data_IF_133288931200
#
_entry.id   IF_133288931200
#
_cell.length_a   1.000
_cell.length_b   1.000
_cell.length_c   1.000
_cell.angle_alpha   90.00
_cell.angle_beta   90.00
_cell.angle_gamma   90.00
#
_symmetry.space_group_name_H-M   'P 1'
#
loop_
_entity.id
_entity.type
_entity.pdbx_description
1 polymer ?
#
# COMPACT_ATOMS: atom_id res chain seq x y z
N UNK A 1 10.34 -15.97 53.67
CA UNK A 1 9.54 -14.75 53.05
C UNK A 1 9.76 -14.81 51.29
N UNK A 2 9.34 -15.52 50.74
CA UNK A 2 8.08 -16.01 51.05
C UNK A 2 7.29 -14.54 50.13
N UNK A 3 7.24 -14.50 48.70
CA UNK A 3 6.05 -14.27 48.11
C UNK A 3 6.69 -14.77 46.57
N UNK A 4 5.48 -15.77 46.47
CA UNK A 4 5.13 -15.98 44.72
C UNK A 4 3.24 -15.67 44.26
N UNK A 5 3.23 -16.11 43.14
CA UNK A 5 3.47 -15.24 41.81
C UNK A 5 2.24 -14.73 41.38
N UNK A 6 1.97 -13.91 40.42
CA UNK A 6 0.57 -13.22 39.79
C UNK A 6 0.05 -12.18 39.81
N UNK A 7 0.52 -10.89 39.33
CA UNK A 7 0.23 -9.74 38.57
C UNK A 7 0.50 -9.53 37.30
N UNK A 8 -0.24 -10.32 36.50
CA UNK A 8 -0.26 -10.07 35.28
C UNK A 8 -1.95 -10.71 34.99
N UNK A 9 -3.16 -9.99 36.05
CA UNK A 9 -4.18 -9.82 35.76
C UNK A 9 -4.42 -8.03 35.86
N UNK A 10 -4.48 -7.72 34.43
CA UNK A 10 -5.38 -6.48 34.25
C UNK A 10 -4.96 -5.48 34.46
N UNK A 11 -4.84 -5.13 34.05
CA UNK A 11 -4.75 -3.63 33.56
C UNK A 11 -4.43 -3.46 32.16
N UNK A 12 -5.54 -3.27 31.41
CA UNK A 12 -6.37 -2.30 30.35
C UNK A 12 -5.10 -1.78 29.67
N UNK A 13 -3.96 -2.34 28.78
CA UNK A 13 -3.25 -1.85 27.89
C UNK A 13 -4.23 -0.37 27.15
N UNK A 14 -3.50 0.85 27.93
CA UNK A 14 -4.41 2.23 27.18
C UNK A 14 -3.23 1.98 25.50
N UNK A 15 -4.58 2.12 24.32
CA UNK A 15 -3.95 2.04 23.18
C UNK A 15 -3.14 3.49 23.07
N UNK A 16 -3.49 4.22 23.77
CA UNK A 16 -3.33 5.96 23.96
C UNK A 16 -1.63 5.64 24.21
N UNK A 17 -1.31 4.55 25.11
CA UNK A 17 0.58 4.87 25.56
C UNK A 17 1.09 4.27 24.08
N UNK A 18 0.75 3.57 23.32
CA UNK A 18 1.63 2.99 22.07
C UNK A 18 1.54 3.61 21.11
N UNK A 19 0.01 4.65 21.07
CA UNK A 19 0.02 5.54 19.57
C UNK A 19 1.36 7.08 19.93
N UNK A 20 1.57 7.06 20.98
CA UNK A 20 2.04 8.41 21.69
C UNK A 20 3.39 7.96 21.14
N UNK A 21 3.83 6.59 21.62
CA UNK A 21 5.04 6.63 20.71
C UNK A 21 5.47 6.39 19.96
N UNK A 22 4.48 5.89 18.69
CA UNK A 22 4.29 5.50 17.61
C UNK A 22 3.91 6.80 16.51
N UNK A 23 3.94 7.93 17.20
CA UNK A 23 3.00 8.91 16.14
C UNK A 23 4.12 10.36 15.99
N UNK A 24 5.01 10.35 16.01
CA UNK A 24 6.70 11.25 15.76
C UNK A 24 6.75 10.83 13.89
N UNK A 25 7.70 9.84 13.79
CA UNK A 25 8.66 9.58 13.00
C UNK A 25 8.46 8.80 11.86
N UNK A 26 7.21 8.27 11.24
CA UNK A 26 6.71 8.29 10.21
C UNK A 26 5.58 8.54 9.25
N UNK A 27 4.90 9.16 10.55
CA UNK A 27 3.06 10.26 9.84
C UNK A 27 3.37 10.93 8.69
N UNK A 28 4.44 11.40 8.55
CA UNK A 28 4.48 12.55 8.07
C UNK A 28 4.77 13.05 6.44
N UNK A 29 5.68 11.53 5.96
CA UNK A 29 5.95 11.56 4.28
C UNK A 29 5.15 9.89 3.81
N UNK A 30 3.61 9.99 4.16
CA UNK A 30 3.03 8.88 3.76
C UNK A 30 1.91 9.13 2.69
N UNK A 31 1.65 10.39 2.41
CA UNK A 31 -0.13 10.40 1.52
C UNK A 31 0.26 10.14 0.49
N UNK A 32 1.42 9.93 -0.51
CA UNK A 32 1.31 8.56 -1.59
C UNK A 32 1.32 7.28 -1.45
N UNK A 33 1.75 6.79 -0.27
CA UNK A 33 2.16 5.39 0.13
C UNK A 33 0.51 5.47 0.45
N UNK A 34 -0.41 5.80 1.40
CA UNK A 34 -1.52 5.36 2.21
C UNK A 34 -2.76 4.87 0.86
N UNK A 35 -2.43 5.63 -0.18
CA UNK A 35 -3.42 5.12 -1.79
C UNK A 35 -3.13 3.84 -1.91
N UNK A 36 -1.56 3.31 -1.97
CA UNK A 36 -1.11 2.22 -2.65
C UNK A 36 -1.17 1.45 -1.65
N UNK A 37 -0.93 1.48 0.13
CA UNK A 37 -1.21 0.59 1.12
C UNK A 37 -2.91 0.08 1.17
N UNK A 38 -3.64 1.23 1.09
CA UNK A 38 -5.01 0.91 0.97
C UNK A 38 -5.42 -0.22 -0.36
N UNK A 39 -4.69 0.22 -1.06
CA UNK A 39 -5.23 -0.72 -2.01
C UNK A 39 -4.66 -1.85 -2.02
N UNK A 40 -3.55 -2.11 -1.76
CA UNK A 40 -2.92 -3.33 -1.25
C UNK A 40 -3.54 -3.82 -0.10
N UNK A 41 -4.39 -3.55 1.20
CA UNK A 41 -5.21 -3.96 2.05
C UNK A 41 -6.94 -4.53 0.92
N UNK A 42 -6.69 -3.70 -0.16
CA UNK A 42 -8.06 -4.39 -0.53
C UNK A 42 -7.68 -5.43 -1.61
N UNK A 43 -6.37 -5.60 -2.40
CA UNK A 43 -6.56 -6.83 -2.60
C UNK A 43 -5.67 -7.99 -2.16
N UNK A 44 -4.92 -8.17 -0.83
CA UNK A 44 -4.70 -8.98 -0.44
C UNK A 44 -5.56 -9.93 0.64
N UNK A 45 -6.49 -9.03 0.91
CA UNK A 45 -7.85 -9.31 1.30
C UNK A 45 -9.47 -9.48 0.65
N UNK A 46 -9.02 -9.25 -0.85
CA UNK A 46 -9.98 -9.54 -1.46
C UNK A 46 -11.62 -8.77 -1.14
N UNK A 47 -11.32 -7.75 -0.70
CA UNK A 47 -12.13 -6.59 -0.51
C UNK A 47 -13.26 -6.00 -1.70
N UNK A 48 -14.11 -5.87 -1.82
CA UNK A 48 -15.03 -5.26 -2.41
C UNK A 48 -15.08 -3.75 -2.21
N UNK A 49 -15.60 -2.92 -2.67
CA UNK A 49 -15.99 -1.74 -2.85
C UNK A 49 -16.03 -1.32 -1.99
N UNK A 50 -17.53 -1.97 -1.31
CA UNK A 50 -18.82 -1.61 -0.66
C UNK A 50 -18.48 -2.29 0.39
N UNK A 51 -17.56 -3.31 1.03
CA UNK A 51 -16.96 -3.46 2.33
C UNK A 51 -15.63 -2.33 2.35
N UNK A 52 -14.52 -2.08 1.43
CA UNK A 52 -13.96 -1.13 2.08
C UNK A 52 -14.84 0.60 2.33
N UNK A 53 -15.80 0.99 1.73
CA UNK A 53 -16.60 2.08 1.86
C UNK A 53 -17.29 1.57 3.75
N UNK A 54 -17.30 0.62 3.87
CA UNK A 54 -17.87 0.39 5.52
C UNK A 54 -16.92 0.77 6.75
N UNK A 55 -15.40 0.42 5.85
CA UNK A 55 -14.48 0.15 7.04
C UNK A 55 -14.17 2.05 6.78
N UNK A 56 -14.29 2.63 6.00
CA UNK A 56 -14.10 4.36 6.29
C UNK A 56 -15.14 4.82 6.91
N UNK A 57 -16.19 4.16 6.55
CA UNK A 57 -17.67 4.35 7.42
C UNK A 57 -17.21 4.98 8.97
N UNK A 58 -17.35 3.16 9.25
CA UNK A 58 -16.73 2.87 10.57
C UNK A 58 -15.12 3.91 11.46
N UNK A 59 -14.45 3.97 10.31
CA UNK A 59 -13.28 4.47 11.18
C UNK A 59 -13.63 6.03 11.38
N UNK A 60 -14.36 6.66 10.51
CA UNK A 60 -15.27 8.02 10.32
C UNK A 60 -15.93 8.05 11.83
N UNK A 61 -16.86 7.59 12.35
CA UNK A 61 -17.46 7.52 13.64
C UNK A 61 -16.87 7.24 14.77
N UNK A 62 -15.09 6.86 14.49
CA UNK A 62 -14.35 6.88 15.27
C UNK A 62 -13.53 7.88 15.27
N UNK A 63 -13.75 8.77 14.80
CA UNK A 63 -12.66 10.52 14.32
C UNK A 63 -11.26 9.58 13.94
N UNK A 64 -11.31 8.84 13.27
CA UNK A 64 -10.09 8.33 12.75
C UNK A 64 -9.98 8.51 11.48
N UNK A 65 -8.59 9.19 11.00
CA UNK A 65 -9.02 9.24 9.06
C UNK A 65 -7.78 8.46 8.79
N UNK A 66 -8.03 6.91 9.01
CA UNK A 66 -6.49 6.59 8.70
C UNK A 66 -6.21 6.23 7.14
N UNK A 67 -7.49 6.06 6.67
CA UNK A 67 -7.48 5.06 5.22
C UNK A 67 -7.86 6.62 3.65
N UNK A 68 -7.44 6.26 2.49
CA UNK A 68 -7.98 7.52 1.78
C UNK A 68 -8.89 7.32 1.34
N UNK A 69 -9.93 8.26 0.66
CA UNK A 69 -11.58 7.86 0.54
C UNK A 69 -11.02 7.23 -1.02
N UNK A 70 -12.32 6.33 -1.35
CA UNK A 70 -12.19 5.24 -2.74
C UNK A 70 -11.63 5.70 -3.71
N UNK A 71 -11.97 7.01 -4.23
CA UNK A 71 -11.69 7.62 -5.38
C UNK A 71 -10.04 7.44 -5.74
N UNK A 72 -8.93 8.12 -4.52
CA UNK A 72 -7.78 8.09 -4.67
C UNK A 72 -7.41 6.64 -4.59
N UNK A 73 -7.67 5.60 -3.80
CA UNK A 73 -7.51 4.15 -4.16
C UNK A 73 -7.57 3.59 -5.45
N UNK A 74 -9.01 4.24 -6.25
CA UNK A 74 -8.91 4.25 -7.31
C UNK A 74 -8.17 4.68 -8.81
N UNK A 75 -7.89 5.71 -8.25
CA UNK A 75 -6.57 6.34 -8.99
C UNK A 75 -5.34 5.51 -9.41
N UNK A 76 -5.01 5.16 -7.60
CA UNK A 76 -3.82 4.32 -7.26
C UNK A 76 -4.00 2.97 -8.17
N UNK A 77 -5.03 2.32 -8.16
CA UNK A 77 -5.30 1.76 -9.01
C UNK A 77 -5.08 2.47 -10.52
N UNK A 78 -5.44 2.83 -10.85
CA UNK A 78 -5.33 3.14 -12.63
C UNK A 78 -4.25 3.10 -12.91
N UNK A 79 -2.72 4.20 -11.84
CA UNK A 79 -1.04 3.97 -12.27
C UNK A 79 -0.82 2.58 -12.80
N UNK A 80 -1.09 1.51 -11.89
CA UNK A 80 -0.77 0.77 -12.05
C UNK A 80 -1.17 -0.40 -13.21
N UNK A 81 -2.25 0.00 -14.17
CA UNK A 81 -2.82 -0.68 -15.22
C UNK A 81 -2.13 0.33 -16.40
N UNK A 82 -1.77 -0.65 -17.47
CA UNK A 82 -0.59 -0.26 -18.34
C UNK A 82 -2.16 0.30 -19.80
N UNK A 83 -1.43 1.10 -20.50
CA UNK A 83 -2.63 1.53 -21.42
C UNK A 83 -2.91 0.71 -22.51
N UNK A 84 -3.87 0.96 -23.15
CA UNK A 84 -4.01 0.65 -24.46
C UNK A 84 -4.14 -0.87 -24.66
N UNK A 85 -4.72 -1.47 -23.27
CA UNK A 85 -5.89 -2.56 -23.26
C UNK A 85 -6.45 -2.83 -24.06
N UNK A 86 -6.60 -3.66 -25.25
CA UNK A 86 -7.94 -4.30 -26.22
C UNK A 86 -8.70 -5.41 -25.64
N UNK A 87 -9.95 -4.99 -25.25
CA UNK A 87 -11.06 -6.26 -24.61
C UNK A 87 -12.15 -6.29 -25.59
N UNK A 88 -12.15 -7.44 -25.80
CA UNK A 88 -13.71 -8.23 -26.42
C UNK A 88 -14.16 -9.25 -25.23
N UNK A 89 -15.55 -9.88 -25.90
CA UNK A 89 -16.07 -10.59 -25.05
C UNK A 89 -15.41 -11.23 -24.88
N UNK A 90 -14.33 -11.80 -26.02
CA UNK A 90 -13.93 -13.67 -25.71
C UNK A 90 -12.01 -12.87 -25.05
N UNK A 91 -11.59 -12.14 -26.04
CA UNK A 91 -9.88 -11.86 -25.45
C UNK A 91 -9.75 -10.72 -25.05
N UNK A 92 -8.58 -10.40 -24.07
CA UNK A 92 -8.01 -9.30 -23.63
C UNK A 92 -6.60 -9.45 -24.51
N UNK A 93 -5.94 -8.46 -24.87
CA UNK A 93 -4.68 -8.24 -25.51
C UNK A 93 -4.00 -7.50 -25.35
N UNK A 94 -2.60 -6.93 -24.79
CA UNK A 94 -2.29 -5.54 -24.74
C UNK A 94 -0.91 -5.88 -25.59
N UNK A 95 -0.37 -5.08 -26.65
CA UNK A 95 1.36 -4.78 -26.43
C UNK A 95 2.41 -5.27 -25.96
N UNK A 96 3.17 -6.34 -25.94
CA UNK A 96 4.15 -6.98 -25.16
C UNK A 96 5.14 -5.71 -24.54
N UNK A 97 5.59 -4.82 -25.57
CA UNK A 97 6.14 -3.69 -25.61
C UNK A 97 5.69 -2.45 -24.18
N UNK A 98 4.37 -2.20 -24.46
CA UNK A 98 3.25 -1.65 -23.22
C UNK A 98 3.44 -2.13 -22.12
N UNK A 99 3.18 -3.24 -21.76
CA UNK A 99 3.39 -4.33 -20.70
C UNK A 99 5.20 -4.33 -20.06
N UNK A 100 5.38 -4.17 -20.96
CA UNK A 100 7.34 -4.20 -20.42
C UNK A 100 7.57 -2.98 -19.73
N UNK A 101 7.29 -1.76 -20.48
CA UNK A 101 7.36 -0.34 -20.52
C UNK A 101 7.12 -0.11 -19.08
N UNK A 102 5.50 -0.29 -18.68
CA UNK A 102 4.51 -0.12 -17.91
C UNK A 102 5.56 -0.65 -16.07
N UNK A 103 5.80 -2.09 -16.82
CA UNK A 103 6.88 -2.89 -15.43
C UNK A 103 7.71 -2.18 -14.85
N UNK A 104 8.73 -1.98 -15.89
CA UNK A 104 9.84 -1.51 -15.73
C UNK A 104 9.83 0.13 -14.96
N UNK A 105 9.26 0.63 -15.34
CA UNK A 105 8.54 1.78 -15.29
C UNK A 105 8.34 1.68 -13.42
N UNK A 106 7.09 0.84 -13.04
CA UNK A 106 6.62 0.78 -11.32
C UNK A 106 8.56 0.39 -10.92
N UNK A 107 9.21 -0.60 -11.61
CA UNK A 107 9.91 -1.15 -11.03
C UNK A 107 11.09 -0.18 -10.47
N UNK A 108 11.30 0.93 -11.32
CA UNK A 108 12.18 1.99 -11.14
C UNK A 108 11.56 3.12 -10.02
N UNK A 109 10.39 2.89 -9.80
CA UNK A 109 9.98 3.48 -8.96
C UNK A 109 10.16 3.07 -7.27
N UNK A 110 10.12 2.14 -7.48
CA UNK A 110 10.84 1.02 -6.08
C UNK A 110 11.48 1.73 -5.33
N UNK A 111 11.53 2.11 -4.12
CA UNK A 111 12.46 3.46 -3.17
C UNK A 111 14.04 2.46 -3.21
N UNK A 112 14.03 1.15 -2.77
CA UNK A 112 15.08 0.63 -3.04
C UNK A 112 15.92 0.04 -4.49
N UNK A 113 15.20 0.05 -5.41
CA UNK A 113 15.96 -0.09 -6.56
C UNK A 113 16.02 1.13 -7.29
N UNK A 114 15.41 2.39 -6.83
CA UNK A 114 15.59 3.66 -7.45
C UNK A 114 17.07 4.21 -6.63
N UNK A 115 17.41 4.16 -5.77
CA UNK A 115 18.80 4.26 -4.91
C UNK A 115 19.78 3.78 -5.54
N UNK A 116 19.79 1.91 -5.69
CA UNK A 116 20.56 1.53 -6.44
C UNK A 116 20.87 2.27 -7.86
N UNK A 117 20.26 2.34 -8.33
CA UNK A 117 20.12 3.04 -9.80
C UNK A 117 20.91 4.36 -9.86
N UNK A 118 20.66 5.60 -8.83
CA UNK A 118 21.21 6.19 -8.76
C UNK A 118 22.88 6.36 -8.15
N UNK A 119 23.30 5.18 -7.64
CA UNK A 119 24.26 5.16 -6.83
C UNK A 119 25.32 4.31 -8.23
N UNK A 120 24.82 3.95 -9.32
CA UNK A 120 25.76 3.18 -10.11
C UNK A 120 25.99 4.40 -11.28
N UNK A 121 27.02 3.88 -11.78
CA UNK A 121 27.87 4.66 -12.81
C UNK A 121 27.41 4.11 -14.14
N UNK A 122 26.21 3.26 -14.21
CA UNK A 122 26.27 2.56 -15.54
C UNK A 122 25.29 3.31 -15.69
N UNK A 123 24.56 3.50 -17.07
CA UNK A 123 23.50 4.01 -17.77
C UNK A 123 22.34 3.18 -18.28
N UNK A 124 22.94 1.18 -18.92
CA UNK A 124 22.27 0.43 -19.20
C UNK A 124 22.29 -0.68 -18.29
N UNK A 125 20.57 -0.83 -18.13
CA UNK A 125 20.65 -1.92 -17.43
C UNK A 125 19.49 -3.08 -17.90
N UNK A 126 19.63 -4.74 -17.91
CA UNK A 126 19.24 -5.36 -18.17
C UNK A 126 18.09 -5.90 -17.80
N UNK A 127 16.72 -5.87 -18.31
CA UNK A 127 16.05 -6.57 -17.53
C UNK A 127 15.40 -7.79 -17.94
N UNK A 128 15.68 -9.13 -17.10
CA UNK A 128 15.19 -10.51 -17.76
C UNK A 128 14.06 -10.72 -16.96
N UNK A 129 13.30 -10.95 -17.63
CA UNK A 129 11.34 -11.43 -17.52
C UNK A 129 11.58 -13.14 -17.98
N UNK A 130 10.73 -13.75 -17.40
CA UNK A 130 10.53 -15.23 -17.16
C UNK A 130 9.28 -15.55 -18.38
#
# INVERSE_FOLDING_TARGET
>A
MDENPEMFKSRRIDCVYYARTWNSFEFEKCCHKLEEQALVLMVDNGLSTRQYQRILEHNENLNCKLYPPYHKVKEAKQLCCPHSISVTETSAEIALQTLVDNTVSRICHIEFVTEKLRLSTNNTFEVIMK
#
